data_IF_351912658020
#
_entry.id   IF_351912658020
#
_cell.length_a   1.000
_cell.length_b   1.000
_cell.length_c   1.000
_cell.angle_alpha   90.00
_cell.angle_beta   90.00
_cell.angle_gamma   90.00
#
_symmetry.space_group_name_H-M   'P 1'
#
loop_
_entity.id
_entity.type
_entity.pdbx_description
1 polymer ?
#
# COMPACT_ATOMS: atom_id res chain seq x y z
N UNK A 1 4.45 -12.70 -15.44
CA UNK A 1 5.42 -11.47 -14.53
C UNK A 1 4.85 -10.16 -14.80
N UNK A 2 4.04 -9.49 -13.50
CA UNK A 2 3.81 -8.24 -13.47
C UNK A 2 4.69 -6.91 -14.20
N UNK A 3 4.28 -6.61 -15.12
CA UNK A 3 5.16 -5.56 -15.63
C UNK A 3 5.77 -4.35 -14.61
N UNK A 4 6.96 -4.47 -14.80
CA UNK A 4 7.37 -3.08 -13.92
C UNK A 4 6.85 -1.75 -14.31
N UNK A 5 6.55 -1.20 -15.40
CA UNK A 5 6.31 0.05 -15.70
C UNK A 5 4.82 0.16 -15.27
N UNK A 6 4.22 -1.18 -14.99
CA UNK A 6 2.66 -0.93 -14.30
C UNK A 6 2.24 -0.37 -12.57
N UNK A 7 3.47 -0.73 -12.35
CA UNK A 7 3.68 -1.20 -10.91
C UNK A 7 4.04 0.71 -10.47
N UNK A 8 5.56 0.99 -11.35
CA UNK A 8 5.87 2.10 -11.13
C UNK A 8 4.83 3.46 -11.09
N UNK A 9 3.67 3.17 -12.23
CA UNK A 9 2.29 3.55 -12.07
C UNK A 9 1.65 4.05 -11.60
N UNK A 10 1.58 2.63 -10.41
CA UNK A 10 0.84 2.72 -9.11
C UNK A 10 1.46 3.85 -7.79
N UNK A 11 0.22 4.88 -8.05
CA UNK A 11 0.73 5.88 -6.60
C UNK A 11 -0.54 5.52 -6.23
N UNK A 12 -0.31 6.38 -4.49
CA UNK A 12 -1.19 6.36 -3.40
C UNK A 12 -2.03 7.43 -3.44
N UNK A 13 -3.58 6.68 -3.60
CA UNK A 13 -4.73 7.69 -4.07
C UNK A 13 -5.30 8.61 -3.26
N UNK A 14 -4.70 8.67 -2.07
CA UNK A 14 -4.67 9.94 -1.53
C UNK A 14 -3.48 11.01 -1.29
N UNK A 15 -2.50 10.68 -1.93
CA UNK A 15 -1.27 11.97 -2.21
C UNK A 15 -1.40 11.94 -3.80
N UNK A 16 -1.61 11.06 -4.54
CA UNK A 16 -1.76 11.54 -6.17
C UNK A 16 -2.04 12.77 -6.29
N UNK A 17 -3.28 13.43 -5.80
CA UNK A 17 -3.87 14.25 -6.06
C UNK A 17 -2.79 16.28 -5.56
N UNK A 18 -1.70 15.74 -5.00
CA UNK A 18 -0.26 17.04 -4.23
C UNK A 18 0.24 16.76 -4.17
N UNK A 19 0.96 15.43 -4.93
CA UNK A 19 2.18 15.10 -4.61
C UNK A 19 2.13 13.46 -5.77
N UNK A 20 3.56 12.92 -5.72
CA UNK A 20 4.07 11.79 -6.35
C UNK A 20 3.11 10.93 -5.84
N UNK A 21 3.51 10.67 -4.60
CA UNK A 21 2.49 9.57 -4.00
C UNK A 21 3.20 7.55 -4.45
N UNK A 22 4.41 7.62 -4.52
CA UNK A 22 4.90 6.68 -4.40
C UNK A 22 4.63 5.44 -3.87
N UNK A 23 4.34 4.09 -4.26
CA UNK A 23 4.23 3.35 -3.07
C UNK A 23 5.55 2.20 -3.19
N UNK A 24 5.59 1.81 -2.27
CA UNK A 24 6.70 0.53 -1.95
C UNK A 24 5.93 -0.61 -2.06
N UNK A 25 6.36 -1.77 -2.07
CA UNK A 25 6.08 -3.27 -1.94
C UNK A 25 6.79 -3.88 -0.96
N UNK A 26 5.97 -3.95 0.12
CA UNK A 26 6.77 -4.77 1.84
C UNK A 26 6.26 -5.82 1.69
N UNK A 27 6.93 -6.79 1.93
CA UNK A 27 6.89 -8.34 2.03
C UNK A 27 5.56 -9.30 1.07
N UNK A 28 5.56 -8.47 0.25
CA UNK A 28 5.11 -9.10 -1.09
C UNK A 28 3.14 -9.03 -0.97
N UNK A 29 3.11 -8.06 0.21
CA UNK A 29 2.00 -8.35 0.42
C UNK A 29 1.11 -6.98 1.30
N UNK A 30 1.91 -5.79 1.16
CA UNK A 30 1.86 -4.57 1.53
C UNK A 30 2.08 -3.54 0.34
N UNK A 31 1.27 -2.38 0.22
CA UNK A 31 1.96 -1.38 -0.64
C UNK A 31 2.15 -0.39 0.52
N UNK A 32 3.22 0.63 0.45
CA UNK A 32 3.81 1.36 1.32
C UNK A 32 3.88 3.09 0.92
N UNK A 33 3.09 3.75 1.64
CA UNK A 33 3.47 4.94 0.73
C UNK A 33 4.73 5.53 1.20
N UNK A 34 5.89 6.38 0.84
CA UNK A 34 6.43 6.90 1.41
C UNK A 34 6.32 8.39 2.13
N UNK A 35 5.44 9.22 1.61
CA UNK A 35 4.78 10.18 1.34
C UNK A 35 3.76 10.31 2.79
N UNK A 36 2.97 9.74 2.83
CA UNK A 36 1.81 9.84 3.98
C UNK A 36 2.14 8.53 5.04
N UNK A 37 2.86 7.40 4.70
CA UNK A 37 2.94 6.64 5.50
C UNK A 37 1.57 5.41 5.61
N UNK A 38 0.85 5.68 4.90
CA UNK A 38 -0.19 4.61 4.72
C UNK A 38 0.52 3.25 4.22
N UNK A 39 -0.40 2.33 4.30
CA UNK A 39 0.00 0.67 4.27
C UNK A 39 -1.24 0.22 3.65
N UNK A 40 -1.36 -0.09 2.26
CA UNK A 40 -2.43 -0.89 1.73
C UNK A 40 -1.83 -2.30 1.78
N UNK A 41 -3.37 -3.01 2.43
CA UNK A 41 -2.80 -4.34 2.10
C UNK A 41 -2.92 -5.14 1.04
N UNK A 42 -2.34 -6.37 0.16
CA UNK A 42 -2.68 -6.56 -0.95
C UNK A 42 -3.59 -8.27 -0.61
N UNK A 43 -4.70 -8.63 -0.80
CA UNK A 43 -5.61 -9.16 -0.71
C UNK A 43 -6.00 -9.97 -1.66
N UNK A 44 -5.41 -11.43 -1.99
CA UNK A 44 -6.09 -12.24 -3.09
C UNK A 44 -5.18 -11.88 -4.23
N UNK A 45 -3.53 -11.29 -4.33
CA UNK A 45 -3.10 -10.45 -5.42
C UNK A 45 -3.84 -9.15 -5.71
N UNK A 46 -4.95 -8.49 -4.91
CA UNK A 46 -5.55 -7.23 -5.29
C UNK A 46 -5.63 -6.88 -4.25
N UNK A 47 -5.08 -5.13 -4.86
CA UNK A 47 -4.42 -4.41 -3.56
C UNK A 47 -5.22 -3.53 -3.13
N UNK A 48 -5.84 -3.12 -1.63
CA UNK A 48 -6.93 -2.79 -1.05
C UNK A 48 -6.18 -1.13 -1.25
N UNK A 49 -6.86 -0.73 -2.22
CA UNK A 49 -6.90 0.99 -2.02
C UNK A 49 -7.44 1.69 -1.70
N UNK A 50 -7.84 1.20 -0.01
CA UNK A 50 -8.95 1.93 0.26
C UNK A 50 -8.05 2.94 1.19
N UNK A 51 -8.55 4.33 1.32
CA UNK A 51 -7.62 5.54 2.39
C UNK A 51 -7.77 5.03 4.24
N UNK A 52 -8.94 4.39 4.04
CA UNK A 52 -9.80 4.00 5.46
C UNK A 52 -8.99 2.64 5.85
N UNK A 53 -8.71 1.56 4.94
CA UNK A 53 -7.52 0.98 5.24
C UNK A 53 -6.52 0.88 5.24
N UNK A 54 -5.58 2.12 4.61
CA UNK A 54 -4.46 2.58 4.79
C UNK A 54 -4.40 3.37 5.65
N UNK A 55 -5.34 3.93 6.35
CA UNK A 55 -4.78 4.84 7.58
C UNK A 55 -5.07 3.95 8.92
N UNK A 56 -5.59 2.76 8.75
CA UNK A 56 -5.56 1.78 10.33
C UNK A 56 -3.71 1.08 10.09
N UNK A 57 -3.11 1.38 9.39
CA UNK A 57 -1.84 0.98 9.28
C UNK A 57 -0.66 1.95 9.68
N UNK A 58 -1.07 3.44 9.24
CA UNK A 58 -0.21 4.39 9.36
C UNK A 58 0.97 4.01 10.30
N UNK A 59 0.34 4.17 11.76
CA UNK A 59 1.48 4.21 13.36
C UNK A 59 2.22 3.00 13.18
N UNK A 60 1.72 1.49 12.39
CA UNK A 60 2.51 0.35 12.22
C UNK A 60 3.88 0.35 11.72
N UNK A 61 4.56 -0.13 12.17
CA UNK A 61 6.11 -0.38 11.49
C UNK A 61 6.06 -1.18 10.80
N UNK A 62 6.69 -0.85 8.88
CA UNK A 62 7.03 -1.87 8.14
C UNK A 62 7.64 -3.57 8.72
N UNK A 63 8.16 -3.28 9.32
CA UNK A 63 8.80 -4.57 10.32
C UNK A 63 6.86 -5.58 11.06
N UNK A 64 6.35 -4.59 11.62
CA UNK A 64 5.26 -5.05 12.19
C UNK A 64 4.30 -5.46 11.23
N UNK A 65 4.37 -5.18 10.26
CA UNK A 65 3.01 -5.74 9.32
C UNK A 65 2.50 -7.66 9.28
N UNK A 66 1.14 -7.48 9.48
CA UNK A 66 0.99 -8.81 9.50
C UNK A 66 1.40 -9.65 8.04
N UNK A 67 1.79 -10.78 7.56
CA UNK A 67 1.79 -11.79 6.25
C UNK A 67 0.80 -13.14 6.73
N UNK A 68 -0.01 -13.26 6.46
CA UNK A 68 -0.74 -12.60 4.89
C UNK A 68 -1.43 -11.29 5.35
N UNK A 69 -1.88 -10.76 4.60
CA UNK A 69 -2.22 -9.20 5.09
C UNK A 69 -3.77 -9.33 5.41
N UNK A 70 -4.37 -8.80 6.36
CA UNK A 70 -5.37 -9.06 7.14
C UNK A 70 -6.73 -8.58 5.74
N UNK A 71 -7.70 -9.47 6.16
CA UNK A 71 -8.91 -8.70 5.05
C UNK A 71 -9.35 -7.74 5.81
N UNK A 72 -9.87 -6.60 4.52
CA UNK A 72 -10.78 -5.41 5.18
C UNK A 72 -11.88 -6.36 5.83
N UNK A 73 -12.51 -5.79 6.58
CA UNK A 73 -13.82 -6.00 7.21
C UNK A 73 -14.88 -5.38 6.62
#
# INVERSE_FOLDING_TARGET
MINQDLLELLRCPACVKDKEGGLQLVKDTWLVCDECGRKYPIVEDIPVMLITEGDKWVETKAADLAVPAPRPA
#
